data_IF_295485547474
#
_entry.id   IF_295485547474
#
_cell.length_a   1.000
_cell.length_b   1.000
_cell.length_c   1.000
_cell.angle_alpha   90.00
_cell.angle_beta   90.00
_cell.angle_gamma   90.00
#
_symmetry.space_group_name_H-M   'P 1'
#
loop_
_entity.id
_entity.type
_entity.pdbx_description
1 polymer ?
#
# COMPACT_ATOMS: atom_id res chain seq x y z
N UNK A 1 -33.59 7.16 21.11
CA UNK A 1 -32.43 6.84 21.46
C UNK A 1 -31.19 6.73 20.75
N UNK A 2 -30.16 7.00 20.27
CA UNK A 2 -29.62 6.61 19.68
C UNK A 2 -29.00 5.03 19.59
N UNK A 3 -28.41 4.76 18.39
CA UNK A 3 -28.17 3.32 18.52
C UNK A 3 -26.62 3.24 17.71
N UNK A 4 -25.73 2.57 18.47
CA UNK A 4 -24.69 1.84 17.93
C UNK A 4 -24.54 1.04 17.27
N UNK A 5 -23.29 0.57 16.67
CA UNK A 5 -23.02 -1.16 16.41
C UNK A 5 -21.42 -1.22 16.99
N UNK A 6 -21.09 -2.18 17.57
CA UNK A 6 -19.78 -2.59 18.41
C UNK A 6 -18.97 -2.88 17.43
N UNK A 7 -18.08 -2.59 17.44
CA UNK A 7 -16.43 -2.97 16.90
C UNK A 7 -16.45 -4.01 16.14
N UNK A 8 -15.93 -4.07 15.13
CA UNK A 8 -15.46 -5.31 14.74
C UNK A 8 -13.72 -5.76 15.17
N UNK A 9 -13.44 -7.11 15.23
CA UNK A 9 -12.08 -7.66 16.07
C UNK A 9 -11.31 -6.77 14.87
N UNK A 10 -10.13 -6.51 15.43
CA UNK A 10 -9.27 -5.60 14.09
C UNK A 10 -7.96 -6.23 14.43
N UNK A 11 -7.70 -6.70 15.76
CA UNK A 11 -6.68 -7.81 16.30
C UNK A 11 -6.31 -8.97 17.00
N UNK A 12 -5.29 -10.24 16.63
CA UNK A 12 -5.12 -11.30 17.11
C UNK A 12 -5.04 -10.76 18.76
N UNK A 13 -5.11 -11.95 19.65
CA UNK A 13 -4.40 -11.61 21.16
C UNK A 13 -2.78 -11.62 20.81
N UNK A 14 -1.97 -12.27 19.88
CA UNK A 14 -0.64 -11.77 19.76
C UNK A 14 -0.40 -10.24 18.69
N UNK A 15 -1.36 -9.58 18.73
CA UNK A 15 -1.26 -8.37 17.92
C UNK A 15 -0.95 -8.57 16.51
N UNK A 16 -1.39 -9.52 15.77
CA UNK A 16 -1.62 -9.70 14.42
C UNK A 16 -2.98 -8.76 14.03
N UNK A 17 -2.90 -7.95 12.66
CA UNK A 17 -3.98 -7.37 11.80
C UNK A 17 -4.85 -8.92 11.63
N UNK A 18 -5.98 -8.73 12.11
CA UNK A 18 -6.77 -9.82 11.56
C UNK A 18 -7.64 -9.26 10.17
N UNK A 19 -7.34 -7.88 9.77
CA UNK A 19 -7.90 -7.12 8.27
C UNK A 19 -6.74 -7.31 7.24
N UNK A 20 -7.60 -8.72 6.79
CA UNK A 20 -6.45 -9.06 5.32
C UNK A 20 -6.90 -8.11 4.07
N UNK A 21 -6.13 -7.63 3.20
CA UNK A 21 -6.49 -7.83 2.06
C UNK A 21 -7.21 -8.37 1.09
N UNK A 22 -8.93 -7.61 0.99
CA UNK A 22 -9.74 -7.94 0.38
C UNK A 22 -9.88 -8.02 -1.03
N UNK A 23 -8.88 -7.98 -1.83
CA UNK A 23 -8.69 -7.36 -3.13
C UNK A 23 -8.02 -9.07 -3.66
N UNK A 24 -8.19 -9.97 -4.93
CA UNK A 24 -7.47 -10.94 -5.41
C UNK A 24 -6.20 -10.54 -5.80
N UNK A 25 -5.13 -11.30 -5.23
CA UNK A 25 -3.45 -11.12 -5.67
C UNK A 25 -2.86 -9.52 -4.42
N UNK A 26 -3.72 -8.96 -4.26
CA UNK A 26 -2.73 -7.87 -3.17
C UNK A 26 -2.25 -9.01 -1.91
N UNK A 27 -1.40 -8.57 -1.86
CA UNK A 27 -0.80 -9.39 -0.48
C UNK A 27 -0.31 -8.02 0.56
N UNK A 28 -0.26 -8.60 1.57
CA UNK A 28 0.19 -7.51 2.93
C UNK A 28 0.77 -8.51 3.80
N UNK A 29 2.57 -7.86 3.91
CA UNK A 29 3.20 -8.85 5.40
C UNK A 29 3.54 -7.57 6.57
N UNK A 30 3.05 -7.72 7.39
CA UNK A 30 3.52 -7.06 8.41
C UNK A 30 4.94 -7.15 8.79
N UNK A 31 5.83 -6.38 9.20
CA UNK A 31 7.16 -6.42 9.66
C UNK A 31 7.23 -5.92 11.20
N UNK A 32 8.01 -6.73 11.74
CA UNK A 32 7.91 -6.56 13.24
C UNK A 32 9.77 -6.02 13.35
N UNK A 33 9.52 -4.71 13.82
CA UNK A 33 10.94 -4.19 14.84
C UNK A 33 12.14 -4.80 15.32
N UNK A 34 13.58 -5.00 14.85
CA UNK A 34 14.24 -5.57 16.41
C UNK A 34 14.86 -4.38 16.54
N UNK A 35 15.03 -3.72 18.68
CA UNK A 35 14.94 -2.85 18.86
C UNK A 35 16.65 -3.12 18.84
N UNK A 36 17.36 -2.26 18.94
CA UNK A 36 19.20 -2.27 18.97
C UNK A 36 19.38 -0.99 20.15
N UNK A 37 20.57 -1.40 20.17
CA UNK A 37 21.71 -0.02 21.27
C UNK A 37 21.78 1.13 20.42
N UNK A 38 21.06 1.00 19.54
CA UNK A 38 21.32 2.44 18.38
C UNK A 38 20.51 3.03 18.01
N UNK A 39 19.20 2.01 17.54
CA UNK A 39 18.00 2.30 17.51
C UNK A 39 16.93 0.60 16.85
N UNK A 40 16.76 0.91 16.04
CA UNK A 40 15.66 -0.38 15.72
C UNK A 40 16.47 -1.01 14.27
N UNK A 41 16.24 -2.09 13.71
CA UNK A 41 16.51 -2.63 12.67
C UNK A 41 15.04 -2.95 12.18
N UNK A 42 14.83 -2.89 10.51
CA UNK A 42 13.43 -3.27 10.25
C UNK A 42 13.88 -3.57 8.92
N UNK A 43 13.38 -5.07 8.28
CA UNK A 43 13.33 -5.54 7.27
C UNK A 43 12.43 -4.88 6.08
N UNK A 44 12.69 -4.33 4.94
CA UNK A 44 11.96 -3.57 4.18
C UNK A 44 11.19 -4.75 3.40
N UNK A 45 12.54 -6.05 2.87
CA UNK A 45 11.75 -7.11 1.58
C UNK A 45 12.69 -7.89 1.79
N UNK A 46 12.28 -9.27 1.53
CA UNK A 46 12.83 -10.21 1.35
C UNK A 46 11.84 -11.47 0.25
N UNK A 47 12.53 -12.33 -0.84
CA UNK A 47 12.38 -12.95 -1.52
C UNK A 47 11.41 -13.98 -0.80
N UNK A 48 11.95 -14.87 -0.16
CA UNK A 48 11.33 -15.93 0.74
C UNK A 48 10.11 -15.26 1.60
N UNK A 49 9.65 -13.89 1.08
CA UNK A 49 8.48 -13.61 1.57
C UNK A 49 6.83 -14.45 1.02
N UNK A 50 7.75 -14.74 -0.30
CA UNK A 50 6.72 -15.41 -1.55
C UNK A 50 5.69 -13.91 -1.80
N UNK A 51 5.46 -12.65 -2.05
CA UNK A 51 4.59 -11.74 -1.74
C UNK A 51 3.67 -12.16 -3.13
N UNK A 52 4.74 -11.95 -4.34
CA UNK A 52 3.87 -12.52 -5.70
C UNK A 52 4.96 -13.33 -6.58
N UNK A 53 5.84 -13.93 -5.86
CA UNK A 53 6.96 -14.74 -6.60
C UNK A 53 7.95 -14.11 -7.92
N UNK A 54 7.34 -12.54 -7.61
CA UNK A 54 8.12 -11.64 -8.89
C UNK A 54 9.47 -11.62 -8.38
N UNK A 55 10.92 -10.88 -9.26
CA UNK A 55 11.74 -10.28 -8.52
C UNK A 55 12.00 -8.91 -8.41
N UNK A 56 13.05 -7.91 -7.65
CA UNK A 56 12.69 -6.33 -7.73
C UNK A 56 13.79 -6.11 -9.03
N UNK A 57 13.10 -5.70 -10.14
CA UNK A 57 13.50 -5.23 -11.17
C UNK A 57 13.80 -3.48 -10.78
N UNK A 58 13.63 -2.85 -9.80
CA UNK A 58 14.17 -1.43 -9.86
C UNK A 58 13.45 -0.86 -8.22
N UNK A 59 14.27 -0.37 -7.57
CA UNK A 59 13.72 0.36 -5.94
C UNK A 59 13.91 1.70 -6.17
N UNK A 60 12.72 2.17 -6.12
CA UNK A 60 12.36 4.02 -5.82
C UNK A 60 12.20 4.56 -4.53
N UNK A 61 12.22 5.78 -4.24
CA UNK A 61 11.67 6.05 -3.68
C UNK A 61 10.70 7.65 -3.64
N UNK A 62 9.77 7.50 -2.35
CA UNK A 62 8.88 8.64 -2.85
C UNK A 62 8.89 9.42 -1.71
N UNK A 63 8.87 11.30 -1.50
CA UNK A 63 8.76 11.61 -0.65
C UNK A 63 7.18 12.06 -0.68
N UNK A 64 6.47 12.35 0.72
CA UNK A 64 5.44 12.80 0.51
C UNK A 64 5.50 14.23 1.15
N UNK A 65 4.97 15.31 1.39
CA UNK A 65 4.85 16.74 2.30
C UNK A 65 3.17 16.56 3.24
N UNK A 66 3.28 16.23 4.37
CA UNK A 66 2.40 16.51 5.21
C UNK A 66 0.82 16.70 4.45
N UNK A 67 0.07 16.06 4.73
CA UNK A 67 -1.39 15.94 4.23
C UNK A 67 -1.24 15.68 2.52
N UNK A 68 -0.19 15.67 1.86
CA UNK A 68 -0.23 15.10 0.64
C UNK A 68 -0.97 13.81 -0.01
N UNK A 69 -1.60 14.41 -1.29
CA UNK A 69 -2.34 13.04 -1.69
C UNK A 69 -1.88 12.80 -3.19
N UNK A 70 -1.47 11.44 -3.68
CA UNK A 70 -1.40 11.22 -4.41
C UNK A 70 -1.64 9.92 -4.96
N UNK A 71 -2.31 9.42 -6.66
CA UNK A 71 -3.44 8.86 -6.79
C UNK A 71 -4.19 9.44 -7.86
N UNK A 72 -5.35 8.59 -8.88
CA UNK A 72 -5.15 7.09 -8.47
C UNK A 72 -4.26 6.78 -9.18
N UNK A 73 -3.41 5.78 -9.11
CA UNK A 73 -2.63 5.28 -10.26
C UNK A 73 -2.55 3.79 -10.59
N UNK A 74 -2.03 3.36 -11.24
CA UNK A 74 -2.38 1.62 -11.59
C UNK A 74 -0.94 1.71 -12.75
N UNK A 75 -0.35 0.21 -12.58
CA UNK A 75 0.57 -0.47 -13.74
C UNK A 75 -0.48 -1.56 -14.35
N UNK A 76 0.08 -1.27 -15.76
CA UNK A 76 -0.62 -1.79 -16.79
C UNK A 76 0.14 -3.26 -16.75
N UNK A 77 1.00 -3.42 -16.22
CA UNK A 77 2.16 -4.95 -16.22
C UNK A 77 3.23 -5.05 -14.84
N UNK A 78 3.37 -4.07 -14.75
CA UNK A 78 4.23 -3.89 -13.26
C UNK A 78 3.51 -4.10 -12.03
N UNK A 79 4.22 -5.05 -11.01
CA UNK A 79 3.65 -4.73 -9.66
C UNK A 79 4.32 -3.77 -8.95
N UNK A 80 3.62 -3.66 -7.75
CA UNK A 80 4.30 -2.68 -6.82
C UNK A 80 3.94 -3.84 -5.37
N UNK A 81 5.26 -2.96 -4.72
CA UNK A 81 5.40 -3.09 -3.54
C UNK A 81 5.90 -1.73 -2.79
N UNK A 82 4.36 -1.47 -1.93
CA UNK A 82 4.98 0.00 -1.39
C UNK A 82 5.30 -0.66 0.57
N UNK A 83 6.24 0.20 0.62
CA UNK A 83 6.57 0.19 2.05
C UNK A 83 7.17 1.85 2.65
N UNK A 84 6.47 2.13 3.64
CA UNK A 84 6.43 3.26 4.54
C UNK A 84 7.22 3.51 5.19
N UNK A 85 8.91 3.72 4.83
CA UNK A 85 10.18 3.90 5.85
C UNK A 85 10.03 4.96 7.22
N UNK A 86 9.20 6.15 6.59
CA UNK A 86 9.63 7.42 7.47
C UNK A 86 8.03 7.84 8.15
N UNK A 87 7.43 8.12 8.92
CA UNK A 87 6.30 8.76 8.95
C UNK A 87 4.89 7.99 9.00
N UNK A 88 3.80 8.31 8.69
CA UNK A 88 2.88 7.24 8.06
C UNK A 88 1.78 7.87 6.54
N UNK A 89 1.49 6.51 6.12
CA UNK A 89 0.76 7.21 5.04
C UNK A 89 -0.33 6.18 4.78
N UNK A 90 -1.92 6.83 4.33
CA UNK A 90 -2.86 5.41 4.09
C UNK A 90 -2.60 5.32 2.56
N UNK A 91 -2.57 3.94 2.41
CA UNK A 91 -2.56 3.17 0.96
C UNK A 91 -4.16 2.74 0.88
N UNK A 92 -4.79 2.90 -0.33
CA UNK A 92 -5.65 3.12 -0.60
C UNK A 92 -5.83 2.29 -1.75
N UNK A 93 -6.58 1.35 -2.07
CA UNK A 93 -6.23 0.60 -3.39
C UNK A 93 -7.82 0.29 -3.90
N UNK A 94 -8.15 -0.05 -5.10
CA UNK A 94 -9.65 -0.10 -5.78
C UNK A 94 -9.26 -1.11 -6.96
N UNK A 95 -9.94 -2.30 -6.98
CA UNK A 95 -10.19 -3.05 -8.09
C UNK A 95 -10.98 -2.59 -9.03
N UNK A 96 -10.05 -2.29 -10.12
CA UNK A 96 -10.40 -1.90 -11.20
C UNK A 96 -10.46 -3.05 -13.01
N UNK A 97 -9.90 -4.34 -12.14
CA UNK A 97 -10.13 -5.24 -13.43
C UNK A 97 -11.22 -6.05 -13.55
N UNK A 98 -12.07 -5.65 -14.60
CA UNK A 98 -13.23 -6.36 -14.80
C UNK A 98 -14.00 -7.70 -14.98
N UNK A 99 -12.58 -8.34 -15.19
CA UNK A 99 -12.73 -9.49 -14.93
C UNK A 99 -12.47 -10.29 -13.55
N UNK A 100 -11.88 -9.59 -12.33
CA UNK A 100 -11.73 -9.95 -11.01
C UNK A 100 -12.35 -10.22 -10.84
N UNK A 101 -12.67 -11.35 -9.73
CA UNK A 101 -13.49 -11.50 -8.96
C UNK A 101 -13.80 -10.53 -7.04
N UNK A 102 -12.91 -9.71 -7.58
CA UNK A 102 -13.30 -8.78 -6.29
C UNK A 102 -13.25 -7.42 -7.12
N UNK A 103 -13.18 -7.51 -8.34
CA UNK A 103 -13.80 -5.83 -9.21
C UNK A 103 -14.61 -5.13 -8.08
N UNK A 104 -14.25 -4.04 -8.13
CA UNK A 104 -14.82 -2.87 -7.32
C UNK A 104 -14.64 -2.96 -6.13
N UNK A 105 -13.98 -3.42 -5.19
CA UNK A 105 -13.63 -4.06 -4.56
C UNK A 105 -12.87 -2.25 -3.73
N UNK A 106 -12.92 -2.08 -2.60
CA UNK A 106 -11.57 -1.11 -1.89
C UNK A 106 -11.12 -1.52 -0.89
N UNK A 107 -10.00 -1.20 -0.50
CA UNK A 107 -9.50 -1.72 0.41
C UNK A 107 -8.06 -0.44 1.25
N UNK A 108 -8.06 -0.14 2.09
CA UNK A 108 -6.90 0.47 2.63
C UNK A 108 -6.41 0.27 4.12
N UNK A 109 -5.53 0.68 3.91
CA UNK A 109 -3.75 0.55 4.90
C UNK A 109 -3.42 1.41 5.46
N UNK A 110 -3.37 1.96 6.96
CA UNK A 110 -2.15 2.65 6.91
C UNK A 110 -0.97 2.27 7.81
N UNK A 111 -0.06 2.36 6.94
CA UNK A 111 1.27 1.54 7.08
C UNK A 111 2.55 2.71 7.55
N UNK A 112 3.19 2.85 8.15
CA UNK A 112 4.30 3.25 8.74
C UNK A 112 5.30 3.09 9.62
N UNK A 113 6.27 3.89 10.01
CA UNK A 113 7.11 3.54 11.41
C UNK A 113 6.90 2.53 12.55
N UNK A 114 5.57 2.79 13.17
CA UNK A 114 4.89 2.35 14.33
C UNK A 114 4.50 1.10 13.76
N UNK A 115 4.18 0.55 12.62
CA UNK A 115 3.74 -0.52 12.60
C UNK A 115 3.90 -0.90 11.02
N UNK A 116 5.23 -1.16 10.92
CA UNK A 116 5.60 -1.65 8.99
C UNK A 116 5.22 -2.45 8.98
N UNK A 117 4.79 -2.47 7.35
CA UNK A 117 3.79 -3.31 6.47
C UNK A 117 4.67 -3.13 5.03
N UNK A 118 4.86 -4.09 4.01
CA UNK A 118 4.93 -4.48 2.96
C UNK A 118 3.68 -4.35 2.28
N UNK A 119 3.39 -4.12 0.75
CA UNK A 119 1.91 -3.99 0.47
C UNK A 119 2.21 -4.43 -1.17
N UNK A 120 1.70 -6.12 -1.34
CA UNK A 120 2.03 -5.72 -2.86
C UNK A 120 1.02 -5.82 -3.66
N UNK A 121 1.01 -5.31 -5.14
CA UNK A 121 -0.12 -4.64 -5.39
C UNK A 121 0.06 -4.79 -7.12
N UNK A 122 -1.01 -5.57 -7.33
CA UNK A 122 -0.96 -6.27 -8.77
C UNK A 122 -1.43 -5.43 -9.64
N UNK A 123 -0.78 -5.89 -11.23
CA UNK A 123 -1.09 -4.80 -12.36
C UNK A 123 -2.86 -5.02 -12.53
N UNK A 124 -3.34 -3.41 -13.00
CA UNK A 124 -4.48 -3.28 -12.78
C UNK A 124 -5.34 -2.73 -11.53
N UNK A 125 -5.10 -2.79 -10.10
CA UNK A 125 -5.39 -2.81 -9.00
C UNK A 125 -4.53 -0.69 -9.09
N UNK A 126 -5.85 -0.14 -9.02
CA UNK A 126 -5.69 1.30 -8.69
C UNK A 126 -5.47 1.68 -7.04
N UNK A 127 -4.26 2.56 -7.02
CA UNK A 127 -3.73 2.99 -5.45
C UNK A 127 -3.36 4.04 -5.65
N UNK A 128 -3.81 4.88 -4.20
CA UNK A 128 -3.44 5.87 -3.85
C UNK A 128 -3.10 6.30 -2.44
N UNK A 129 -2.17 7.40 -2.03
CA UNK A 129 -1.29 7.23 -0.87
C UNK A 129 -1.46 8.43 -0.42
N UNK A 130 -1.41 8.98 0.77
CA UNK A 130 -1.82 10.00 1.42
C UNK A 130 -0.96 10.03 2.58
N UNK A 131 -0.22 10.57 3.01
CA UNK A 131 1.08 10.98 3.65
C UNK A 131 -0.28 11.56 5.14
N UNK A 132 0.01 10.73 6.70
CA UNK A 132 -0.69 11.46 7.69
C UNK A 132 0.26 11.69 8.28
N UNK A 133 -0.12 12.85 9.25
CA UNK A 133 0.65 13.19 10.53
C UNK A 133 1.08 14.79 10.06
N UNK A 134 2.22 15.23 11.11
CA UNK A 134 2.60 16.79 10.78
C UNK A 134 3.69 16.70 9.77
N UNK A 135 4.55 15.57 9.87
CA UNK A 135 6.10 15.20 9.11
C UNK A 135 5.46 14.67 7.72
N UNK A 136 7.15 14.98 7.56
CA UNK A 136 7.19 14.00 6.04
C UNK A 136 6.94 12.44 5.69
N UNK A 137 6.45 11.79 4.85
CA UNK A 137 6.47 10.33 4.78
C UNK A 137 7.01 10.23 3.40
N UNK A 138 8.04 8.97 3.79
CA UNK A 138 8.66 8.30 2.64
C UNK A 138 7.98 6.59 1.96
N UNK A 139 8.18 6.57 1.07
CA UNK A 139 7.76 5.61 0.83
C UNK A 139 8.36 4.61 -0.39
N UNK A 140 8.85 3.87 0.00
CA UNK A 140 9.84 3.06 -1.09
C UNK A 140 8.44 2.15 -2.41
N UNK A 141 9.01 2.11 -3.27
CA UNK A 141 8.67 1.29 -4.09
C UNK A 141 9.55 0.38 -5.19
N UNK A 142 8.99 -1.11 -4.61
CA UNK A 142 10.40 -1.90 -5.05
C UNK A 142 9.43 -2.89 -5.99
N UNK A 143 9.03 -2.42 -7.21
CA UNK A 143 8.68 -3.04 -8.97
C UNK A 143 9.19 -4.04 -9.11
N UNK A 144 8.64 -5.02 -9.92
CA UNK A 144 9.24 -6.41 -10.59
C UNK A 144 9.40 -5.73 -11.95
N UNK A 145 9.51 -4.91 -12.52
CA UNK A 145 10.25 -4.12 -13.49
C UNK A 145 10.63 -2.97 -13.64
N UNK A 146 11.94 -2.83 -13.97
CA UNK A 146 12.15 -1.60 -13.95
C UNK A 146 11.33 0.00 -15.11
N UNK A 147 11.30 0.98 -14.89
CA UNK A 147 10.75 2.08 -15.52
C UNK A 147 10.93 2.13 -17.06
N UNK A 148 10.30 1.57 -17.82
CA UNK A 148 10.16 2.09 -19.06
C UNK A 148 10.52 3.51 -20.24
N UNK A 149 11.16 3.90 -20.04
CA UNK A 149 10.93 5.46 -20.17
C UNK A 149 10.51 5.65 -21.67
N UNK A 150 10.40 5.21 -22.63
CA UNK A 150 9.62 5.69 -23.88
C UNK A 150 8.41 5.01 -23.91
N UNK A 151 7.71 3.88 -22.94
CA UNK A 151 6.71 3.62 -22.74
C UNK A 151 5.93 3.19 -21.69
N UNK A 152 6.11 3.90 -20.41
CA UNK A 152 5.37 3.85 -19.62
C UNK A 152 4.05 3.41 -18.91
N UNK A 153 4.31 2.73 -18.42
CA UNK A 153 2.70 1.46 -18.07
C UNK A 153 2.04 2.33 -17.09
N UNK A 154 2.27 3.19 -16.67
CA UNK A 154 1.47 3.99 -15.22
C UNK A 154 0.16 5.09 -16.23
N UNK A 155 -0.38 4.34 -15.26
CA UNK A 155 -2.07 5.22 -15.57
C UNK A 155 -2.52 5.88 -14.47
N UNK A 156 -3.17 7.10 -14.67
CA UNK A 156 -3.56 8.19 -13.49
C UNK A 156 -5.17 8.50 -13.93
N UNK A 157 -5.49 8.97 -12.82
CA UNK A 157 -6.66 9.54 -12.63
C UNK A 157 -6.35 10.49 -11.22
N UNK A 158 -7.05 11.47 -11.92
CA UNK A 158 -7.17 12.58 -10.83
C UNK A 158 -7.55 11.83 -9.17
N UNK A 159 -7.59 12.46 -7.76
CA UNK A 159 -7.49 12.03 -6.84
C UNK A 159 -9.05 12.16 -6.35
N UNK A 160 -9.78 12.75 -6.91
CA UNK A 160 -11.16 13.15 -6.72
C UNK A 160 -12.40 12.93 -8.05
N UNK A 161 -11.34 12.19 -8.51
CA UNK A 161 -11.79 11.31 -9.75
C UNK A 161 -13.79 10.62 -9.37
N UNK A 162 -14.65 10.36 -9.96
CA UNK A 162 -15.93 9.99 -9.77
C UNK A 162 -16.00 8.45 -10.38
N UNK A 163 -14.99 8.10 -10.74
CA UNK A 163 -14.90 6.61 -11.51
C UNK A 163 -14.12 5.87 -10.67
N UNK A 164 -13.97 6.09 -9.16
CA UNK A 164 -13.52 5.28 -8.35
C UNK A 164 -14.61 5.92 -6.95
N UNK A 165 -15.45 4.95 -6.85
CA UNK A 165 -16.33 5.24 -5.21
C UNK A 165 -15.53 5.12 -3.84
N UNK A 166 -14.33 6.30 -4.09
CA UNK A 166 -13.33 6.37 -2.66
C UNK A 166 -12.93 7.17 -2.40
N UNK A 167 -12.87 8.38 -1.63
CA UNK A 167 -12.15 10.02 -1.31
C UNK A 167 -11.04 9.46 -0.94
N UNK A 168 -9.89 10.09 -1.57
CA UNK A 168 -8.14 9.69 -0.72
C UNK A 168 -8.53 10.75 0.16
N UNK A 169 -8.82 12.39 0.10
CA UNK A 169 -8.76 12.67 1.21
C UNK A 169 -9.93 13.04 1.74
#
# INVERSE_FOLDING_TARGET
MATGTPDRQTVTPDWLVVDAPTIDGVALKEIRPVATSTGYLTEVFREEWDLDGLPVGQVFQRTLYPGAVTGWHAHGVTTDRLFCSVGSVRISLFDGRKASPTFGTVWHKIVGAVRPAIVGIPPGVWHGVVALGPDIALVLNLVDKAYAYDAPDHWRLPPDTEQIPYKLA
#
